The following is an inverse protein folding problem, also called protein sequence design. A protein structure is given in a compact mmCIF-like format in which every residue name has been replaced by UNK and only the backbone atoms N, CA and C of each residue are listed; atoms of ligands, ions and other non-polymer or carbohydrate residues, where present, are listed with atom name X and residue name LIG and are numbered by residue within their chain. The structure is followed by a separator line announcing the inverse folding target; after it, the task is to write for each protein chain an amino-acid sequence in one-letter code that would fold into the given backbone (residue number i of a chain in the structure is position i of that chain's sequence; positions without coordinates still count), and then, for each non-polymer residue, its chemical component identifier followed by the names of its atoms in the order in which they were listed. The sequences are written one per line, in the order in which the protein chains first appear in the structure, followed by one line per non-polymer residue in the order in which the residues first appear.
data_IF_381158731760
#
_entry.id   IF_381158731760
#
_cell.length_a   1.000
_cell.length_b   1.000
_cell.length_c   1.000
_cell.angle_alpha   90.00
_cell.angle_beta   90.00
_cell.angle_gamma   90.00
#
_symmetry.space_group_name_H-M   'P 1'
#
loop_
_entity.id
_entity.type
_entity.pdbx_description
1 polymer ?
#
# COMPACT_ATOMS: atom_id res chain seq x y z
N UNK A 1 -4.04 22.25 -26.75
CA UNK A 1 -3.45 22.97 -25.68
C UNK A 1 -2.54 21.96 -24.81
N UNK A 2 -1.28 22.38 -25.02
CA UNK A 2 -0.08 21.33 -24.45
C UNK A 2 -0.24 21.67 -22.94
N UNK A 3 -0.07 23.02 -22.49
CA UNK A 3 0.03 23.06 -21.64
C UNK A 3 -1.11 22.09 -20.42
N UNK A 4 -1.87 22.29 -21.07
CA UNK A 4 -3.31 22.05 -20.18
C UNK A 4 -3.04 20.25 -20.30
N UNK A 5 -3.06 19.98 -21.34
CA UNK A 5 -2.72 18.22 -21.50
C UNK A 5 -1.43 17.79 -20.42
N UNK A 6 -0.66 18.68 -20.92
CA UNK A 6 0.79 18.15 -19.68
C UNK A 6 0.23 18.32 -17.83
N UNK A 7 -0.86 19.50 -17.64
CA UNK A 7 -0.90 19.48 -16.22
C UNK A 7 -2.05 18.17 -16.10
N UNK A 8 -2.76 17.69 -17.06
CA UNK A 8 -3.63 16.46 -16.42
C UNK A 8 -2.97 15.56 -16.18
N UNK A 9 -2.25 15.30 -17.30
CA UNK A 9 -1.26 13.92 -17.35
C UNK A 9 -0.67 13.92 -15.68
N UNK A 10 -0.13 15.31 -15.65
CA UNK A 10 0.90 15.24 -13.92
C UNK A 10 -0.27 14.45 -12.79
N UNK A 11 -1.36 15.30 -12.94
CA UNK A 11 -2.61 15.12 -11.92
C UNK A 11 -2.98 13.75 -12.14
N UNK A 12 -3.20 13.39 -12.90
CA UNK A 12 -3.51 11.62 -13.05
C UNK A 12 -2.35 10.83 -12.61
N UNK A 13 -1.02 11.11 -13.26
CA UNK A 13 0.64 10.24 -12.40
C UNK A 13 0.52 10.62 -10.95
N UNK A 14 0.08 11.78 -10.43
CA UNK A 14 0.24 11.88 -8.91
C UNK A 14 -1.23 10.94 -7.92
N UNK A 15 -2.36 11.02 -8.59
CA UNK A 15 -3.23 10.35 -8.43
C UNK A 15 -3.34 8.82 -8.70
N UNK A 16 -2.72 8.28 -9.20
CA UNK A 16 -2.50 7.13 -9.19
C UNK A 16 -1.33 6.60 -8.24
N UNK A 17 -0.05 7.39 -8.43
CA UNK A 17 1.12 7.08 -7.32
C UNK A 17 0.36 6.96 -6.32
N UNK A 18 -0.62 8.17 -5.72
CA UNK A 18 -1.18 8.38 -4.43
C UNK A 18 -1.96 6.98 -3.94
N UNK A 19 -2.54 6.17 -5.36
CA UNK A 19 -3.81 5.59 -4.86
C UNK A 19 -3.15 4.01 -5.13
N UNK A 20 -1.78 3.98 -5.79
CA UNK A 20 -0.97 3.07 -6.25
C UNK A 20 -0.51 2.79 -4.57
N UNK A 21 0.64 3.85 -3.82
CA UNK A 21 1.07 3.64 -2.70
C UNK A 21 0.28 3.35 -1.49
N UNK A 22 -1.28 4.33 -1.23
CA UNK A 22 -2.05 3.80 -0.49
C UNK A 22 -2.52 2.17 -0.43
N UNK A 23 -2.46 1.56 -1.42
CA UNK A 23 -3.13 0.28 -1.60
C UNK A 23 -1.84 -0.43 -1.07
N UNK A 24 -0.32 -0.40 -1.66
CA UNK A 24 0.48 -0.99 -1.43
C UNK A 24 0.84 -1.01 0.25
N UNK A 25 0.61 0.14 1.02
CA UNK A 25 0.83 0.11 2.29
C UNK A 25 -0.57 -0.37 3.18
N UNK A 26 -1.35 -0.48 2.71
CA UNK A 26 -2.63 -1.00 3.35
C UNK A 26 -2.42 -2.82 3.32
N UNK A 27 -2.05 -3.48 2.18
CA UNK A 27 -1.33 -4.57 1.90
C UNK A 27 -0.49 -5.09 2.40
N UNK A 28 0.54 -4.34 2.58
CA UNK A 28 1.77 -4.61 3.37
C UNK A 28 1.49 -4.76 4.95
N UNK A 29 0.59 -3.63 5.31
CA UNK A 29 -0.03 -3.35 6.83
C UNK A 29 -0.77 -5.24 7.06
N UNK A 30 -1.52 -5.45 6.25
CA UNK A 30 -2.36 -6.98 6.12
C UNK A 30 -1.53 -8.46 6.49
N UNK A 31 -1.02 -7.94 5.45
CA UNK A 31 0.28 -9.19 5.45
C UNK A 31 1.22 -9.34 6.46
N UNK A 32 1.97 -7.98 7.03
CA UNK A 32 2.76 -8.16 8.61
C UNK A 32 1.85 -8.59 9.97
N UNK A 33 0.72 -8.24 9.82
CA UNK A 33 -0.16 -8.12 10.61
C UNK A 33 -0.53 -9.65 10.93
N UNK A 34 -1.31 -10.23 9.58
CA UNK A 34 -1.00 -11.96 9.87
C UNK A 34 0.08 -12.65 10.10
N UNK A 35 1.24 -12.12 9.23
CA UNK A 35 2.76 -12.94 10.04
C UNK A 35 2.63 -12.88 11.24
N UNK A 36 2.39 -11.61 12.06
CA UNK A 36 2.49 -11.66 13.29
C UNK A 36 2.00 -12.23 14.25
N UNK A 37 0.86 -12.25 13.76
CA UNK A 37 -0.07 -13.02 14.72
C UNK A 37 0.00 -14.41 14.48
N UNK A 38 0.47 -14.90 13.54
CA UNK A 38 0.54 -16.10 12.96
C UNK A 38 2.09 -16.71 13.85
N UNK A 39 2.95 -15.80 13.93
CA UNK A 39 3.74 -15.88 15.34
C UNK A 39 3.89 -16.10 16.57
N UNK A 40 2.93 -15.20 16.52
CA UNK A 40 2.63 -15.24 17.97
C UNK A 40 1.82 -15.91 18.42
N UNK A 41 0.90 -16.71 17.75
CA UNK A 41 -0.02 -18.34 17.80
C UNK A 41 1.23 -19.59 18.06
N UNK A 42 2.34 -19.27 17.25
CA UNK A 42 3.31 -20.34 17.33
C UNK A 42 3.74 -20.37 18.74
N UNK A 43 4.29 -19.01 19.05
CA UNK A 43 4.99 -19.09 20.33
C UNK A 43 4.35 -19.01 21.68
N UNK A 44 2.72 -18.86 21.74
CA UNK A 44 1.98 -19.46 22.75
C UNK A 44 1.75 -20.85 22.85
N UNK A 45 1.82 -21.52 21.43
CA UNK A 45 2.06 -23.13 21.63
C UNK A 45 3.15 -23.89 22.11
N UNK A 46 4.01 -22.97 21.66
CA UNK A 46 5.27 -23.62 22.17
C UNK A 46 6.08 -22.54 23.08
N UNK A 47 6.08 -23.00 24.60
CA UNK A 47 6.87 -21.66 25.27
C UNK A 47 8.28 -22.36 25.81
#
# INVERSE_FOLDING_TARGET
MELLTILLDLSTAYAGAGIGAGIAAIGAGIGIGRIGGSALESMARQP
#
